data_IF_028329430007
#
_entry.id   IF_028329430007
#
_cell.length_a   1.000
_cell.length_b   1.000
_cell.length_c   1.000
_cell.angle_alpha   90.00
_cell.angle_beta   90.00
_cell.angle_gamma   90.00
#
_symmetry.space_group_name_H-M   'P 1'
#
loop_
_entity.id
_entity.type
_entity.pdbx_description
1 polymer ?
#
# COMPACT_ATOMS: atom_id res chain seq x y z
N UNK A 1 23.64 -15.90 6.89
CA UNK A 1 23.44 -15.95 8.64
C UNK A 1 22.11 -14.60 8.54
N UNK A 2 20.50 -15.63 8.53
CA UNK A 2 19.35 -14.48 9.14
C UNK A 2 19.16 -14.74 10.16
N UNK A 3 19.41 -14.17 11.26
CA UNK A 3 18.30 -14.38 12.38
C UNK A 3 17.00 -13.82 12.14
N UNK A 4 16.60 -15.22 12.26
CA UNK A 4 15.19 -15.38 12.82
C UNK A 4 14.55 -14.53 13.38
N UNK A 5 12.95 -14.28 12.79
CA UNK A 5 11.81 -13.39 13.76
C UNK A 5 12.37 -13.96 15.73
N UNK A 6 12.71 -12.88 16.74
CA UNK A 6 12.84 -12.86 17.89
C UNK A 6 11.50 -12.73 18.23
N UNK A 7 11.11 -14.35 18.94
CA UNK A 7 9.97 -13.92 19.80
C UNK A 7 9.62 -12.95 20.39
N UNK A 8 8.78 -11.71 20.45
CA UNK A 8 8.62 -10.76 20.75
C UNK A 8 7.38 -11.32 21.93
N UNK A 9 7.83 -11.62 23.43
CA UNK A 9 7.00 -11.84 24.41
C UNK A 9 5.82 -11.06 25.21
N UNK A 10 5.69 -9.69 24.29
CA UNK A 10 4.71 -9.14 24.39
C UNK A 10 3.62 -8.67 23.85
N UNK A 11 2.41 -8.91 24.09
CA UNK A 11 1.20 -8.78 23.11
C UNK A 11 0.35 -7.41 23.53
N UNK A 12 0.75 -6.48 23.37
CA UNK A 12 -0.26 -5.43 24.04
C UNK A 12 -1.61 -5.21 22.94
N UNK A 13 -1.36 -5.04 21.97
CA UNK A 13 -2.03 -4.36 20.44
C UNK A 13 -1.67 -5.34 19.64
N UNK A 14 -3.33 -5.49 19.18
CA UNK A 14 -3.09 -6.11 17.53
C UNK A 14 -3.14 -5.40 16.50
N UNK A 15 -2.93 -5.57 14.94
CA UNK A 15 -3.78 -5.19 13.69
C UNK A 15 -4.56 -6.24 13.20
N UNK A 16 -5.54 -5.63 12.53
CA UNK A 16 -6.21 -6.29 11.90
C UNK A 16 -5.83 -6.93 10.61
N UNK A 17 -4.95 -6.22 10.42
CA UNK A 17 -3.74 -6.69 9.41
C UNK A 17 -2.59 -5.71 9.23
N UNK A 18 -1.79 -6.79 9.05
CA UNK A 18 -0.02 -6.54 8.95
C UNK A 18 0.22 -6.43 7.50
N UNK A 19 -0.33 -6.81 6.86
CA UNK A 19 0.26 -6.86 5.38
C UNK A 19 -0.63 -5.59 4.60
N UNK A 20 -0.13 -4.89 3.98
CA UNK A 20 -0.65 -3.60 3.24
C UNK A 20 -0.02 -3.67 1.63
N UNK A 21 -0.67 -3.46 0.95
CA UNK A 21 -1.14 -3.37 -0.57
C UNK A 21 -1.29 -2.19 -0.82
N UNK A 22 -0.65 -1.24 -1.61
CA UNK A 22 -0.89 -0.33 -2.29
C UNK A 22 -1.11 -0.51 -3.91
N UNK A 23 -2.43 0.24 -4.52
CA UNK A 23 -2.50 0.62 -5.71
C UNK A 23 -1.84 1.83 -6.19
N UNK A 24 -0.49 2.01 -6.53
CA UNK A 24 0.12 2.96 -6.75
C UNK A 24 0.02 3.82 -8.43
N UNK A 25 -0.91 2.68 -8.98
CA UNK A 25 -1.25 3.10 -10.24
C UNK A 25 -2.51 4.38 -10.58
N UNK A 26 -3.38 4.67 -8.95
CA UNK A 26 -4.21 5.41 -9.09
C UNK A 26 -3.64 6.77 -9.57
N UNK A 27 -4.95 8.11 -9.36
CA UNK A 27 -4.10 9.18 -10.12
C UNK A 27 -3.69 10.12 -8.33
N UNK A 28 -4.23 9.51 -7.13
CA UNK A 28 -4.19 9.98 -6.19
C UNK A 28 -3.25 9.02 -5.30
N UNK A 29 -2.92 9.76 -4.27
CA UNK A 29 -1.80 8.53 -3.67
C UNK A 29 -2.79 8.01 -2.77
N UNK A 30 -2.34 6.52 -3.01
CA UNK A 30 -2.55 5.30 -2.27
C UNK A 30 -2.87 5.41 -0.58
N UNK A 31 -4.26 4.48 -0.27
CA UNK A 31 -4.79 5.27 0.98
C UNK A 31 -5.03 3.90 1.32
N UNK A 32 -4.40 3.00 2.29
CA UNK A 32 -4.73 1.88 3.49
C UNK A 32 -5.32 2.58 4.52
N UNK A 33 -6.49 1.38 4.87
CA UNK A 33 -6.99 1.74 6.38
C UNK A 33 -6.88 0.48 7.20
N UNK A 34 -6.31 0.54 8.83
CA UNK A 34 -5.95 -0.53 9.51
C UNK A 34 -6.47 -0.22 10.63
N UNK A 35 -6.94 -0.98 11.24
CA UNK A 35 -7.56 -1.04 12.68
C UNK A 35 -6.60 -1.55 13.78
N UNK A 36 -6.04 -0.97 14.54
CA UNK A 36 -5.38 -0.77 15.76
C UNK A 36 -6.30 -1.66 17.17
N UNK A 37 -5.77 -2.80 17.25
CA UNK A 37 -6.95 -2.93 18.63
C UNK A 37 -6.10 -3.54 19.77
N UNK A 38 -6.98 -3.30 20.97
CA UNK A 38 -6.31 -3.54 22.58
C UNK A 38 -6.55 -5.15 22.35
N UNK A 39 -5.38 -5.58 23.09
CA UNK A 39 -5.49 -7.20 23.36
C UNK A 39 -6.31 -7.65 24.59
N UNK A 40 -7.04 -8.35 24.64
CA UNK A 40 -7.88 -8.60 25.65
C UNK A 40 -7.87 -8.75 27.14
N UNK A 41 -6.49 -9.49 27.37
CA UNK A 41 -5.73 -9.53 28.70
C UNK A 41 -5.28 -8.61 29.13
N UNK A 42 -5.31 -7.32 28.41
CA UNK A 42 -3.95 -6.46 29.19
C UNK A 42 -5.17 -5.32 29.66
N UNK A 43 -4.75 -4.84 30.99
CA UNK A 43 -5.62 -3.69 31.89
C UNK A 43 -4.92 -2.86 31.65
N UNK A 44 -3.68 -2.31 31.28
CA UNK A 44 -2.75 -1.45 31.36
C UNK A 44 -3.48 -0.19 30.29
N UNK A 45 -3.50 0.85 30.59
CA UNK A 45 -3.55 1.97 29.33
C UNK A 45 -2.12 1.84 28.87
N UNK A 46 -2.40 1.63 27.19
CA UNK A 46 -1.47 1.57 26.03
C UNK A 46 -0.78 3.31 25.22
N UNK A 47 0.11 3.11 25.35
CA UNK A 47 0.77 4.25 24.38
C UNK A 47 1.45 3.83 23.17
N UNK A 48 0.93 4.26 22.25
CA UNK A 48 1.72 3.50 20.73
C UNK A 48 1.79 4.61 19.56
N UNK A 49 3.02 4.32 18.73
CA UNK A 49 3.57 5.22 17.67
C UNK A 49 3.81 4.60 16.57
N UNK A 50 3.32 5.12 15.76
CA UNK A 50 4.12 4.81 14.02
C UNK A 50 5.37 5.01 13.52
N UNK A 51 6.21 4.47 13.34
CA UNK A 51 7.45 4.62 12.77
C UNK A 51 7.87 4.37 10.98
N UNK A 52 8.78 5.35 10.68
CA UNK A 52 9.12 4.58 9.21
C UNK A 52 10.72 4.74 9.12
N UNK A 53 10.88 4.68 8.02
CA UNK A 53 12.27 4.94 7.49
C UNK A 53 12.05 5.90 6.36
N UNK A 54 11.05 6.48 6.20
CA UNK A 54 11.26 7.63 5.11
C UNK A 54 9.85 8.62 5.48
N UNK A 55 10.01 9.23 6.51
CA UNK A 55 9.00 9.72 6.92
C UNK A 55 8.12 10.79 5.88
N UNK A 56 8.80 11.17 5.00
CA UNK A 56 8.34 12.13 3.96
C UNK A 56 7.51 11.23 2.64
N UNK A 57 7.56 9.88 3.18
CA UNK A 57 6.99 8.82 1.89
C UNK A 57 5.46 8.85 2.51
N UNK A 58 5.12 8.82 3.63
CA UNK A 58 3.95 8.32 4.60
C UNK A 58 3.65 8.99 5.23
N UNK A 59 1.96 9.44 4.86
CA UNK A 59 1.29 10.15 5.82
C UNK A 59 0.59 9.68 6.50
N UNK A 60 0.78 9.30 7.83
CA UNK A 60 -0.02 8.47 8.97
C UNK A 60 -1.01 9.58 9.78
N UNK A 61 -1.89 9.18 10.08
CA UNK A 61 -3.37 9.51 10.78
C UNK A 61 -4.32 8.34 11.40
N UNK A 62 -4.60 8.23 12.73
CA UNK A 62 -3.48 8.83 13.58
C UNK A 62 -1.77 8.43 13.66
N UNK A 63 -0.72 9.32 14.15
CA UNK A 63 0.01 8.72 13.65
C UNK A 63 1.47 8.00 15.28
N UNK A 64 0.27 8.57 16.08
CA UNK A 64 0.29 8.18 17.90
C UNK A 64 -0.47 7.99 18.53
N UNK A 65 -0.81 7.45 19.52
CA UNK A 65 -1.87 7.87 20.40
C UNK A 65 -2.14 6.96 21.53
N UNK A 66 -3.22 7.19 22.40
CA UNK A 66 -3.27 6.25 23.80
C UNK A 66 -4.93 5.40 23.56
N UNK A 67 -4.37 4.81 23.58
CA UNK A 67 -5.64 3.14 24.55
C UNK A 67 -5.97 3.12 25.90
N UNK A 68 -7.14 3.69 26.06
CA UNK A 68 -7.68 3.42 27.29
C UNK A 68 -8.73 2.09 27.35
N UNK A 69 -9.82 2.25 26.40
CA UNK A 69 -10.76 1.69 26.39
C UNK A 69 -10.39 0.47 25.04
N UNK A 70 -11.31 -0.64 24.99
CA UNK A 70 -11.26 -1.71 24.08
C UNK A 70 -11.68 -1.32 22.85
N UNK A 71 -12.22 0.18 22.35
CA UNK A 71 -12.42 0.68 21.19
C UNK A 71 -11.22 0.79 19.86
N UNK A 72 -11.79 0.11 18.77
CA UNK A 72 -10.45 -0.29 17.55
C UNK A 72 -10.50 1.36 17.34
N UNK A 73 -9.18 1.78 16.80
CA UNK A 73 -8.76 2.90 16.27
C UNK A 73 -8.33 2.62 15.39
N UNK A 74 -9.31 2.94 13.96
CA UNK A 74 -8.71 3.37 12.11
C UNK A 74 -7.77 4.25 12.01
N UNK A 75 -6.18 4.02 11.77
CA UNK A 75 -5.43 3.79 11.30
C UNK A 75 -5.68 3.80 9.43
N UNK A 76 -5.06 5.59 9.08
CA UNK A 76 -4.76 5.85 7.78
C UNK A 76 -3.31 6.03 7.33
N UNK A 77 -2.97 4.77 6.45
CA UNK A 77 -1.62 5.35 5.89
C UNK A 77 -1.73 5.52 4.64
N UNK A 78 -1.16 6.69 3.93
CA UNK A 78 -1.25 7.35 2.38
C UNK A 78 0.49 7.12 2.09
N UNK A 79 0.34 6.65 1.01
CA UNK A 79 1.63 6.84 0.41
C UNK A 79 1.67 7.71 -0.71
N UNK A 80 2.73 9.00 -0.35
CA UNK A 80 2.73 10.07 -1.08
C UNK A 80 3.04 9.84 -2.18
N UNK A 81 2.64 10.81 -3.13
CA UNK A 81 2.93 10.65 -4.93
C UNK A 81 2.96 9.14 -5.58
N UNK A 82 2.57 8.06 -4.87
CA UNK A 82 2.55 6.80 -5.03
C UNK A 82 3.84 6.41 -5.53
N UNK A 83 5.21 6.91 -4.93
CA UNK A 83 6.38 6.41 -4.53
C UNK A 83 6.56 4.91 -3.82
N UNK A 84 6.29 3.64 -4.00
CA UNK A 84 7.05 3.40 -3.44
C UNK A 84 7.99 1.85 -3.73
N UNK A 85 8.82 1.97 -2.68
CA UNK A 85 10.28 1.21 -2.93
C UNK A 85 10.09 0.18 -1.67
N UNK A 86 10.13 -1.13 -2.19
CA UNK A 86 10.81 -1.91 -1.53
C UNK A 86 11.19 -2.12 0.27
N UNK A 87 12.38 -1.13 0.33
CA UNK A 87 12.83 -1.15 1.42
C UNK A 87 12.38 -0.02 2.60
N UNK A 88 11.01 0.23 1.92
CA UNK A 88 10.44 1.04 2.80
C UNK A 88 9.97 0.34 3.89
N UNK A 89 9.82 0.56 5.51
CA UNK A 89 9.61 0.13 6.69
C UNK A 89 8.65 0.83 7.39
N UNK A 90 7.34 0.25 8.11
CA UNK A 90 6.39 0.98 8.94
C UNK A 90 6.49 -0.09 9.76
N UNK A 91 6.85 0.47 11.33
CA UNK A 91 6.49 -0.60 12.58
C UNK A 91 5.61 0.43 13.56
N UNK A 92 4.78 -0.45 13.87
CA UNK A 92 3.92 -0.23 15.01
C UNK A 92 4.98 -0.36 16.32
N UNK A 93 4.77 0.56 17.24
CA UNK A 93 5.57 0.33 18.39
C UNK A 93 4.30 0.50 19.47
N UNK A 94 4.06 -0.21 20.60
CA UNK A 94 3.09 -0.27 21.77
C UNK A 94 3.75 -0.58 23.44
N UNK A 95 3.60 0.40 23.76
CA UNK A 95 3.76 -0.01 25.68
C UNK A 95 2.84 0.02 26.54
N UNK A 96 2.83 -0.17 27.77
CA UNK A 96 2.12 -0.08 28.65
C UNK A 96 2.50 1.00 29.46
N UNK A 97 1.71 1.52 29.58
CA UNK A 97 1.38 2.66 30.42
C UNK A 97 2.96 2.76 31.90
N UNK A 98 3.41 3.29 31.98
CA UNK A 98 4.11 3.42 34.18
C UNK A 98 3.89 4.54 34.30
N UNK A 99 3.41 4.40 35.55
CA UNK A 99 3.19 5.13 36.38
C UNK A 99 3.73 5.94 37.05
N UNK A 100 3.52 7.36 36.78
CA UNK A 100 4.30 8.47 37.20
C UNK A 100 5.05 9.25 35.35
N UNK A 101 4.40 8.59 33.95
CA UNK A 101 5.14 8.75 32.84
C UNK A 101 3.37 9.90 32.20
N UNK A 102 4.04 10.14 31.00
CA UNK A 102 2.58 10.93 30.30
C UNK A 102 3.11 10.98 28.86
N UNK A 103 2.15 10.34 27.90
CA UNK A 103 2.23 10.08 26.45
C UNK A 103 3.94 10.85 25.84
N UNK A 104 3.91 11.79 26.29
CA UNK A 104 5.36 12.42 25.74
C UNK A 104 6.40 12.29 26.34
N UNK A 105 6.61 11.64 27.84
CA UNK A 105 7.68 11.19 28.68
C UNK A 105 7.73 10.01 28.40
N UNK A 106 7.24 9.03 28.26
CA UNK A 106 7.25 7.39 28.08
C UNK A 106 7.93 6.89 27.33
N UNK A 107 8.01 7.81 26.31
CA UNK A 107 9.06 7.25 25.49
C UNK A 107 10.55 7.67 25.47
N UNK A 108 10.48 8.56 26.67
CA UNK A 108 12.21 8.88 26.85
C UNK A 108 12.44 8.33 28.38
N UNK A 109 11.39 7.25 28.84
CA UNK A 109 11.70 6.41 30.44
C UNK A 109 12.68 4.94 29.72
N UNK A 110 13.52 4.65 30.78
CA UNK A 110 14.45 3.96 30.83
C UNK A 110 14.03 2.68 30.31
N UNK A 111 12.79 2.10 30.54
CA UNK A 111 12.06 1.22 30.09
C UNK A 111 12.13 1.03 28.33
N UNK A 112 11.78 2.64 28.07
CA UNK A 112 11.74 1.76 26.56
C UNK A 112 13.59 1.75 25.74
N UNK A 113 14.39 1.80 26.79
CA UNK A 113 15.82 1.55 26.15
C UNK A 113 16.01 0.12 26.17
N UNK A 114 14.94 -0.98 27.21
CA UNK A 114 14.77 -1.93 26.98
C UNK A 114 13.73 -2.74 25.94
N UNK A 115 14.24 -3.34 24.64
CA UNK A 115 13.67 -3.73 23.84
C UNK A 115 12.10 -4.60 24.08
N UNK A 116 12.75 -5.17 25.36
CA UNK A 116 11.46 -6.75 25.86
C UNK A 116 10.23 -5.35 26.56
N UNK A 117 10.34 -4.51 26.54
CA UNK A 117 8.91 -3.63 27.53
C UNK A 117 7.93 -3.11 25.96
N UNK A 118 9.26 -3.32 25.04
CA UNK A 118 8.14 -2.74 23.80
C UNK A 118 7.36 -3.45 22.78
N UNK A 119 6.38 -3.56 22.56
CA UNK A 119 5.80 -4.49 21.49
C UNK A 119 6.18 -3.79 20.00
N UNK A 120 6.93 -4.68 19.17
CA UNK A 120 7.27 -4.14 18.08
C UNK A 120 6.16 -4.84 16.58
N UNK A 121 5.17 -4.01 16.04
CA UNK A 121 4.77 -5.26 14.71
C UNK A 121 5.03 -4.34 13.68
N UNK A 122 5.86 -5.18 12.68
CA UNK A 122 6.27 -4.53 11.92
C UNK A 122 5.42 -4.96 10.38
N UNK A 123 5.50 -3.61 9.85
CA UNK A 123 3.95 -3.83 8.68
C UNK A 123 4.90 -4.86 7.43
N UNK A 124 4.46 -5.78 6.30
CA UNK A 124 4.78 -6.22 5.37
C UNK A 124 4.00 -5.34 4.05
N UNK A 125 5.03 -4.75 2.93
CA UNK A 125 4.22 -3.78 2.28
C UNK A 125 4.57 -4.04 1.00
N UNK A 126 3.58 -3.66 0.39
CA UNK A 126 3.73 -4.11 -1.17
C UNK A 126 2.99 -3.27 -2.21
N UNK A 127 2.66 -3.64 -3.40
CA UNK A 127 1.98 -3.37 -4.50
C UNK A 127 1.58 -4.05 -5.55
N UNK A 128 0.16 -3.92 -5.45
CA UNK A 128 -0.76 -4.73 -6.88
C UNK A 128 0.63 -5.09 -7.98
N UNK A 129 1.49 -3.98 -8.73
CA UNK A 129 2.09 -4.63 -9.45
C UNK A 129 3.59 -5.78 -8.74
N UNK A 130 3.66 -5.56 -7.81
CA UNK A 130 4.91 -6.64 -7.64
C UNK A 130 3.96 -8.11 -7.11
N UNK A 131 2.74 -8.40 -6.62
CA UNK A 131 1.70 -8.98 -6.08
C UNK A 131 1.32 -9.91 -7.11
N UNK A 132 1.17 -9.60 -8.46
CA UNK A 132 0.94 -10.27 -9.71
C UNK A 132 2.69 -10.26 -10.55
N UNK A 133 3.45 -9.65 -10.12
CA UNK A 133 4.95 -10.42 -10.64
C UNK A 133 5.03 -11.44 -10.07
N UNK A 134 5.13 -11.55 -8.28
CA UNK A 134 4.99 -12.52 -7.69
C UNK A 134 4.75 -14.12 -8.09
N UNK A 135 3.05 -13.49 -8.49
CA UNK A 135 2.12 -14.60 -8.60
C UNK A 135 2.51 -15.36 -9.69
N UNK A 136 3.08 -14.58 -10.37
CA UNK A 136 3.75 -15.83 -12.34
C UNK A 136 5.03 -16.25 -12.02
N UNK A 137 5.52 -15.80 -10.98
CA UNK A 137 6.95 -16.69 -10.38
C UNK A 137 6.67 -17.97 -9.79
N UNK A 138 5.50 -17.99 -8.97
CA UNK A 138 5.35 -19.06 -7.92
C UNK A 138 4.31 -20.30 -9.10
N UNK A 139 3.92 -19.87 -9.94
CA UNK A 139 3.01 -21.09 -10.52
C UNK A 139 4.59 -22.05 -11.81
N UNK A 140 5.79 -21.00 -11.62
CA UNK A 140 7.02 -21.68 -12.10
C UNK A 140 7.63 -22.46 -10.89
N UNK A 141 7.45 -22.43 -9.90
CA UNK A 141 7.71 -23.79 -8.87
C UNK A 141 7.14 -24.29 -8.28
N UNK A 142 5.85 -24.48 -8.57
CA UNK A 142 4.85 -25.32 -8.60
C UNK A 142 5.35 -26.25 -9.32
N UNK A 143 5.57 -26.06 -10.57
CA UNK A 143 5.79 -27.19 -11.56
C UNK A 143 7.50 -28.33 -11.37
N UNK A 144 8.29 -27.30 -10.32
CA UNK A 144 9.61 -27.56 -10.14
C UNK A 144 9.30 -28.61 -8.56
N UNK A 145 8.07 -28.38 -7.91
CA UNK A 145 7.72 -29.18 -6.69
C UNK A 145 6.86 -30.61 -7.09
N UNK A 146 6.29 -30.26 -7.42
CA UNK A 146 5.69 -31.43 -8.67
C UNK A 146 6.80 -32.85 -9.19
N UNK A 147 7.71 -32.52 -9.56
CA UNK A 147 9.11 -33.08 -10.23
C UNK A 147 9.70 -33.79 -8.88
N UNK A 148 10.16 -33.25 -8.05
CA UNK A 148 10.46 -33.51 -6.75
C UNK A 148 9.87 -34.20 -6.14
N UNK A 149 8.50 -34.30 -5.92
CA UNK A 149 7.53 -35.35 -4.95
C UNK A 149 7.30 -36.45 -5.80
N UNK A 150 7.46 -36.61 -6.94
CA UNK A 150 7.35 -37.88 -7.88
C UNK A 150 8.63 -38.30 -7.82
N UNK A 151 9.64 -38.05 -7.92
CA UNK A 151 10.72 -38.83 -7.39
C UNK A 151 10.63 -38.90 -5.64
N UNK A 152 10.47 -38.58 -5.03
CA UNK A 152 10.23 -39.01 -3.66
C UNK A 152 9.33 -40.17 -3.83
N UNK A 153 8.35 -40.25 -4.29
CA UNK A 153 7.61 -41.49 -4.12
C UNK A 153 8.04 -42.71 -5.04
N UNK A 154 8.73 -42.37 -6.35
CA UNK A 154 9.59 -43.49 -6.93
C UNK A 154 10.36 -44.16 -6.26
N UNK A 155 10.93 -43.62 -5.14
CA UNK A 155 12.50 -43.99 -4.15
C UNK A 155 11.73 -44.55 -2.79
N UNK A 156 10.89 -45.42 -2.70
CA UNK A 156 10.42 -45.91 -1.37
C UNK A 156 10.52 -47.25 -1.21
N UNK A 157 11.40 -47.34 -1.34
CA UNK A 157 11.41 -48.86 -1.26
C UNK A 157 11.93 -50.26 0.60
N UNK A 158 11.39 -48.89 1.54
CA UNK A 158 11.01 -49.14 2.79
C UNK A 158 10.19 -50.74 2.81
N UNK A 159 10.11 -51.63 3.91
CA UNK A 159 8.97 -52.26 3.76
C UNK A 159 8.89 -52.92 5.57
N UNK A 160 7.56 -52.64 5.70
CA UNK A 160 7.38 -52.59 7.73
C UNK A 160 6.81 -51.81 8.32
N UNK A 161 7.86 -51.96 9.73
CA UNK A 161 7.61 -50.98 10.44
C UNK A 161 8.15 -49.21 10.31
N UNK A 162 9.53 -49.48 8.93
CA UNK A 162 10.00 -47.87 8.52
C UNK A 162 8.99 -47.41 7.39
N UNK A 163 8.13 -48.13 6.56
CA UNK A 163 7.34 -47.87 5.60
C UNK A 163 6.34 -47.09 6.20
N UNK A 164 5.83 -47.82 7.81
CA UNK A 164 4.51 -46.84 8.33
C UNK A 164 4.54 -45.11 9.18
N UNK A 165 5.94 -45.22 9.51
CA UNK A 165 6.85 -43.94 10.19
C UNK A 165 6.57 -42.88 8.76
N UNK A 166 7.12 -43.12 7.16
CA UNK A 166 7.53 -42.78 6.40
C UNK A 166 6.12 -42.28 5.70
N UNK A 167 4.98 -43.23 5.83
CA UNK A 167 3.80 -42.81 5.75
C UNK A 167 2.90 -42.07 6.10
N UNK A 168 3.04 -42.21 7.50
CA UNK A 168 2.58 -41.10 8.94
C UNK A 168 3.39 -39.74 8.15
N UNK A 169 4.71 -39.46 8.55
CA UNK A 169 5.48 -38.30 7.77
C UNK A 169 4.49 -37.61 6.64
N UNK A 170 4.47 -38.25 5.50
CA UNK A 170 3.85 -37.76 4.30
C UNK A 170 2.01 -37.49 4.54
N UNK A 171 1.31 -38.39 5.33
CA UNK A 171 0.20 -37.74 5.97
C UNK A 171 0.03 -36.32 6.78
N UNK A 172 1.28 -36.48 7.54
CA UNK A 172 1.28 -35.46 8.03
C UNK A 172 1.78 -33.57 7.27
N UNK A 173 2.64 -34.31 6.44
CA UNK A 173 2.62 -33.34 5.24
C UNK A 173 1.96 -32.86 4.32
N UNK A 174 1.19 -33.94 3.92
CA UNK A 174 -0.26 -33.90 2.91
C UNK A 174 -1.05 -32.64 4.19
N UNK A 175 -1.08 -33.16 4.82
CA UNK A 175 -2.23 -32.39 5.92
C UNK A 175 -2.51 -30.82 5.86
N UNK A 176 -0.60 -30.62 6.58
CA UNK A 176 -0.15 -29.43 6.41
C UNK A 176 -0.04 -28.44 5.13
N UNK A 177 -0.07 -29.36 4.26
CA UNK A 177 -0.21 -28.52 2.48
C UNK A 177 -1.65 -28.19 2.61
N UNK A 178 -2.72 -29.22 2.56
CA UNK A 178 -4.11 -28.90 2.53
C UNK A 178 -4.37 -27.67 3.41
N UNK A 179 -4.08 -27.72 4.55
CA UNK A 179 -4.19 -26.21 5.22
C UNK A 179 -3.62 -25.04 4.70
N UNK A 180 -2.32 -25.27 4.20
CA UNK A 180 -1.69 -24.37 3.00
C UNK A 180 -2.37 -23.60 1.99
N UNK A 181 -2.96 -24.95 1.10
CA UNK A 181 -3.62 -24.39 -0.25
C UNK A 181 -5.15 -23.99 0.40
N UNK A 182 -5.51 -24.46 1.34
CA UNK A 182 -7.03 -23.80 2.11
C UNK A 182 -6.61 -22.13 2.12
N UNK A 183 -5.57 -21.77 3.10
CA UNK A 183 -5.48 -20.58 3.48
C UNK A 183 -4.87 -19.57 2.11
N UNK A 184 -4.58 -20.34 1.33
CA UNK A 184 -4.41 -20.16 -0.03
C UNK A 184 -5.46 -19.44 -1.01
N UNK A 185 -6.43 -20.50 -1.41
CA UNK A 185 -7.90 -20.24 -1.56
C UNK A 185 -8.62 -19.04 -0.94
N UNK A 186 -8.71 -18.85 0.15
CA UNK A 186 -9.33 -17.67 1.21
C UNK A 186 -8.27 -16.28 0.65
N UNK A 187 -7.39 -16.18 0.79
CA UNK A 187 -6.59 -15.62 0.21
C UNK A 187 -7.01 -15.12 -1.22
N UNK A 188 -6.76 -15.88 -2.12
CA UNK A 188 -7.11 -15.47 -3.78
C UNK A 188 -8.47 -15.17 -3.99
N UNK A 189 -9.48 -15.66 -2.87
CA UNK A 189 -10.64 -15.16 -3.26
C UNK A 189 -10.97 -13.70 -2.51
N UNK A 190 -10.18 -13.08 -1.68
CA UNK A 190 -10.02 -11.97 -1.11
C UNK A 190 -9.20 -10.68 -2.29
N UNK A 191 -8.18 -11.41 -2.77
CA UNK A 191 -7.33 -10.35 -3.54
C UNK A 191 -8.62 -10.11 -4.94
N UNK A 192 -9.07 -11.41 -5.42
CA UNK A 192 -9.94 -11.32 -6.42
C UNK A 192 -11.23 -10.43 -6.24
N UNK A 193 -11.58 -9.73 -4.91
CA UNK A 193 -12.89 -9.17 -4.66
C UNK A 193 -12.00 -7.56 -4.95
N UNK A 194 -10.84 -7.60 -4.39
CA UNK A 194 -9.66 -5.89 -4.12
C UNK A 194 -9.80 -5.93 -5.67
N UNK A 195 -8.67 -7.02 -6.61
CA UNK A 195 -9.07 -6.60 -8.02
C UNK A 195 -10.46 -6.10 -8.72
N UNK A 196 -11.58 -6.89 -8.51
CA UNK A 196 -12.81 -6.08 -9.37
C UNK A 196 -12.68 -4.83 -8.82
N UNK A 197 -13.01 -4.81 -7.27
CA UNK A 197 -13.22 -3.07 -6.77
C UNK A 197 -12.03 -2.08 -7.70
N UNK A 198 -10.87 -1.95 -7.54
CA UNK A 198 -9.84 -1.48 -8.44
C UNK A 198 -10.16 -1.65 -9.67
N UNK A 199 -11.05 -2.38 -10.42
CA UNK A 199 -11.21 -2.68 -11.81
C UNK A 199 -12.35 -1.54 -12.14
N UNK A 200 -13.60 -1.63 -11.23
CA UNK A 200 -14.69 -0.56 -11.45
C UNK A 200 -14.43 0.53 -10.98
N UNK A 201 -13.32 0.72 -10.14
CA UNK A 201 -12.70 2.30 -9.84
C UNK A 201 -12.28 2.92 -11.07
N UNK A 202 -11.23 2.00 -11.47
CA UNK A 202 -10.44 2.59 -13.29
C UNK A 202 -11.72 2.54 -14.36
N UNK A 203 -12.90 1.59 -14.17
CA UNK A 203 -13.73 2.11 -15.27
C UNK A 203 -14.22 3.42 -15.07
N UNK A 204 -14.81 3.83 -13.88
CA UNK A 204 -15.38 5.13 -13.45
C UNK A 204 -14.27 6.23 -13.71
N UNK A 205 -13.13 6.10 -13.25
CA UNK A 205 -11.84 7.22 -13.20
C UNK A 205 -11.79 7.48 -15.02
N UNK A 206 -12.50 6.56 -15.89
CA UNK A 206 -11.89 6.39 -17.50
C UNK A 206 -13.05 7.12 -17.62
N UNK A 207 -14.42 7.03 -17.38
CA UNK A 207 -15.44 8.12 -17.85
C UNK A 207 -15.38 9.54 -17.38
N UNK A 208 -15.06 9.63 -15.93
CA UNK A 208 -14.68 11.01 -16.11
C UNK A 208 -13.17 11.48 -16.87
N UNK A 209 -12.19 11.11 -16.73
CA UNK A 209 -11.14 11.92 -17.45
C UNK A 209 -11.66 11.70 -19.26
N UNK A 210 -12.30 11.24 -19.81
CA UNK A 210 -13.41 11.27 -21.30
C UNK A 210 -14.25 12.35 -21.21
N UNK A 211 -14.71 12.93 -19.83
CA UNK A 211 -15.65 13.99 -20.21
C UNK A 211 -14.81 15.53 -19.96
N UNK A 212 -13.75 15.29 -19.02
CA UNK A 212 -12.74 16.32 -18.81
C UNK A 212 -11.93 16.53 -20.44
N UNK A 213 -11.69 15.57 -20.87
CA UNK A 213 -11.39 15.42 -22.26
C UNK A 213 -11.88 16.34 -23.47
N UNK A 214 -13.06 16.21 -23.47
CA UNK A 214 -13.91 16.81 -24.26
C UNK A 214 -14.01 18.01 -23.62
N UNK A 215 -14.63 18.42 -22.78
CA UNK A 215 -14.58 19.79 -22.05
C UNK A 215 -13.00 20.77 -22.14
N UNK A 216 -11.58 20.11 -21.95
CA UNK A 216 -10.77 20.69 -22.85
C UNK A 216 -10.76 21.21 -23.93
N UNK A 217 -11.13 19.98 -24.46
CA UNK A 217 -11.16 20.55 -26.58
C UNK A 217 -12.12 21.39 -26.47
N UNK A 218 -13.34 21.50 -26.45
CA UNK A 218 -14.09 22.58 -26.86
C UNK A 218 -13.72 24.08 -26.15
N UNK A 219 -13.37 24.15 -24.92
CA UNK A 219 -13.07 24.97 -24.14
C UNK A 219 -11.18 25.43 -25.18
N UNK A 220 -10.90 24.59 -26.22
CA UNK A 220 -9.31 25.00 -26.69
C UNK A 220 -9.86 25.40 -28.47
N UNK A 221 -10.81 25.04 -28.67
CA UNK A 221 -12.03 25.36 -29.75
C UNK A 221 -12.48 26.36 -29.91
N UNK A 222 -13.16 26.98 -28.55
CA UNK A 222 -13.58 28.64 -28.84
C UNK A 222 -12.03 29.38 -28.36
N UNK A 223 -10.84 29.37 -27.48
CA UNK A 223 -10.59 30.23 -27.21
C UNK A 223 -9.64 30.67 -28.36
N UNK A 224 -8.98 29.04 -29.20
CA UNK A 224 -8.08 29.48 -30.91
C UNK A 224 -9.56 30.07 -31.52
N UNK A 225 -10.63 30.27 -31.71
CA UNK A 225 -11.89 31.21 -32.18
C UNK A 225 -11.81 32.55 -31.74
N UNK A 226 -11.59 32.77 -30.11
CA UNK A 226 -11.35 34.37 -29.77
C UNK A 226 -10.25 34.71 -30.24
N UNK A 227 -9.28 33.93 -30.42
CA UNK A 227 -7.84 34.63 -30.97
C UNK A 227 -7.60 34.51 -32.13
N UNK A 228 -8.52 34.14 -33.16
CA UNK A 228 -8.01 34.55 -34.28
C UNK A 228 -8.97 36.06 -34.68
N UNK A 229 -10.15 35.84 -33.95
CA UNK A 229 -11.05 37.13 -34.17
C UNK A 229 -9.96 38.77 -33.61
N UNK A 230 -9.79 38.47 -32.33
CA UNK A 230 -8.50 38.88 -31.78
C UNK A 230 -7.34 39.39 -33.02
N UNK A 231 -7.11 38.47 -33.43
CA UNK A 231 -5.76 38.78 -34.57
C UNK A 231 -5.54 39.52 -35.69
N UNK A 232 -7.41 39.07 -36.40
CA UNK A 232 -7.36 40.02 -37.32
C UNK A 232 -7.93 41.16 -36.75
N UNK A 233 -8.90 41.75 -35.82
CA UNK A 233 -9.12 42.94 -35.28
C UNK A 233 -7.55 44.02 -35.26
N UNK A 234 -6.43 42.80 -34.43
CA UNK A 234 -5.09 43.86 -34.45
C UNK A 234 -4.77 44.08 -35.67
N UNK A 235 -5.12 43.07 -36.80
CA UNK A 235 -4.19 43.69 -38.29
C UNK A 235 -4.68 44.50 -38.65
N UNK A 236 -6.17 44.68 -38.74
CA UNK A 236 -7.27 45.75 -39.21
C UNK A 236 -6.66 47.14 -38.52
N UNK A 237 -6.60 46.97 -37.44
CA UNK A 237 -5.96 48.17 -36.56
C UNK A 237 -4.71 49.04 -37.34
N UNK A 238 -3.58 47.65 -37.41
CA UNK A 238 -2.38 47.89 -38.04
C UNK A 238 -1.90 48.43 -39.11
N UNK A 239 -3.01 48.09 -39.99
CA UNK A 239 -3.22 48.91 -41.63
C UNK A 239 -3.92 49.75 -41.80
N UNK A 240 -4.90 50.15 -40.56
CA UNK A 240 -5.66 51.58 -40.63
C UNK A 240 -4.43 52.82 -39.84
N UNK A 241 -3.90 52.02 -39.25
CA UNK A 241 -2.60 53.23 -39.03
C UNK A 241 -1.58 53.55 -39.50
N UNK A 242 -1.18 52.44 -40.29
CA UNK A 242 0.03 52.59 -41.69
C UNK A 242 -1.00 53.77 -42.71
N UNK A 243 -1.94 53.32 -42.71
CA UNK A 243 -2.74 54.13 -44.25
C UNK A 243 -3.04 55.35 -43.72
N UNK A 244 -3.06 56.22 -42.11
CA UNK A 244 -3.26 57.08 -41.69
C UNK A 244 -1.92 57.89 -42.00
N UNK A 245 -0.51 57.29 -41.67
CA UNK A 245 0.58 57.62 -41.65
C UNK A 245 1.40 58.18 -42.81
N UNK A 246 0.92 57.04 -44.12
CA UNK A 246 1.39 57.60 -45.63
C UNK A 246 0.56 58.57 -45.49
N UNK A 247 -1.04 58.84 -45.50
CA UNK A 247 -1.73 59.81 -45.99
C UNK A 247 -1.31 61.12 -45.02
N UNK A 248 -0.95 61.39 -44.05
CA UNK A 248 -0.24 62.42 -43.37
C UNK A 248 1.33 62.77 -44.50
N UNK A 249 1.53 62.02 -44.70
CA UNK A 249 3.24 62.47 -45.65
C UNK A 249 3.03 62.98 -46.68
N UNK A 250 1.82 62.49 -47.72
CA UNK A 250 1.53 63.11 -49.11
C UNK A 250 0.71 64.32 -48.95
N UNK A 251 0.00 64.64 -47.63
CA UNK A 251 -0.04 66.34 -47.84
C UNK A 251 0.55 67.36 -47.01
N UNK A 252 2.15 66.97 -46.95
CA UNK A 252 2.89 67.97 -46.38
C UNK A 252 4.73 68.40 -47.52
N UNK A 253 3.59 67.76 -48.85
CA UNK A 253 4.75 68.14 -49.99
C UNK A 253 3.86 69.19 -51.05
#
# INVERSE_FOLDING_TARGET
>A
MLKSNDEQKINLVSLDQTYICFDVEQLTNAKQEVKLRRCKNVKDNIVWRMRTNVPTRYLINPSRGFIENDEPITLTIELIENKFHPNHKLTLQAIAMIDGCNERTIWKHQNTKNCNNIQMIRLKLSTVLMNIEMSKYEEENLTMEEENMKNVIEHITTTGSGRIIELEKMLHNLEEDFDNVKRNTERTKRLKVILEQALDSRKLTLIELKRRLMECDQETKKLRKELKEKEMKLRLAQQIQTNNLTHQICRII
#
